data_IF_346619733569
#
_entry.id   IF_346619733569
#
_cell.length_a   1.000
_cell.length_b   1.000
_cell.length_c   1.000
_cell.angle_alpha   90.00
_cell.angle_beta   90.00
_cell.angle_gamma   90.00
#
_symmetry.space_group_name_H-M   'P 1'
#
loop_
_entity.id
_entity.type
_entity.pdbx_description
1 polymer ?
#
# COMPACT_ATOMS: atom_id res chain seq x y z
N UNK A 1 9.39 -1.32 15.21
CA UNK A 1 8.57 -2.10 13.31
C UNK A 1 7.49 -2.19 13.86
N UNK A 2 6.21 -1.52 13.58
CA UNK A 2 4.92 -2.33 13.63
C UNK A 2 4.73 -2.74 12.06
N UNK A 3 4.26 -3.94 11.92
CA UNK A 3 3.64 -4.42 10.60
C UNK A 3 1.94 -4.01 10.63
N UNK A 4 1.78 -3.49 10.06
CA UNK A 4 0.03 -3.32 10.05
C UNK A 4 -0.54 -3.96 8.32
N UNK A 5 -1.41 -4.74 8.86
CA UNK A 5 -1.81 -5.06 7.12
C UNK A 5 -3.12 -3.96 7.02
N UNK A 6 -3.49 -4.19 5.93
CA UNK A 6 -4.86 -3.19 5.09
C UNK A 6 -5.63 -3.27 5.29
N UNK A 7 -6.22 -4.06 6.84
CA UNK A 7 -7.23 -3.60 7.25
C UNK A 7 -7.18 -2.89 8.82
N UNK A 8 -5.89 -1.86 9.06
CA UNK A 8 -5.67 -1.28 10.06
C UNK A 8 -5.35 -0.03 9.14
N UNK A 9 -5.08 0.46 7.97
CA UNK A 9 -4.99 1.55 7.16
C UNK A 9 -6.28 2.30 7.10
N UNK A 10 -6.27 3.47 7.82
CA UNK A 10 -7.08 4.32 7.42
C UNK A 10 -8.33 4.08 6.86
N UNK A 11 -9.40 4.27 6.52
CA UNK A 11 -10.60 3.86 5.55
C UNK A 11 -10.32 5.11 4.31
N UNK A 12 -9.82 5.76 3.65
CA UNK A 12 -9.83 6.69 2.77
C UNK A 12 -8.44 5.79 1.65
N UNK A 13 -7.27 4.97 2.35
CA UNK A 13 -6.17 4.32 1.61
C UNK A 13 -6.98 3.07 0.98
N UNK A 14 -7.84 2.33 2.28
CA UNK A 14 -8.27 1.41 1.86
C UNK A 14 -9.30 1.31 0.95
N UNK A 15 -10.59 2.49 0.72
CA UNK A 15 -11.20 2.52 0.06
C UNK A 15 -11.08 2.88 -1.82
N UNK A 16 -9.90 3.67 -1.44
CA UNK A 16 -8.97 4.05 -2.87
C UNK A 16 -8.14 2.57 -3.06
N UNK A 17 -7.62 1.93 -2.33
CA UNK A 17 -6.98 0.75 -2.85
C UNK A 17 -8.03 -0.66 -3.53
N UNK A 18 -9.47 -0.27 -2.41
CA UNK A 18 -10.31 -1.43 -3.10
C UNK A 18 -11.00 -0.58 -4.64
N UNK A 19 -11.06 0.45 -4.76
CA UNK A 19 -12.03 1.21 -6.00
C UNK A 19 -10.92 1.22 -7.30
N UNK A 20 -9.52 0.56 -6.74
CA UNK A 20 -8.53 0.41 -7.97
C UNK A 20 -8.34 -0.79 -8.19
N UNK A 21 -8.81 -1.89 -7.61
CA UNK A 21 -9.12 -3.31 -7.29
C UNK A 21 -10.23 -3.45 -8.66
N UNK A 22 -11.27 -2.94 -7.80
CA UNK A 22 -12.64 -2.80 -8.59
C UNK A 22 -12.52 -2.54 -10.15
N UNK A 23 -11.72 -1.53 -10.21
CA UNK A 23 -12.14 -0.66 -11.66
C UNK A 23 -11.22 -1.44 -12.93
N UNK A 24 -10.11 -1.83 -12.00
CA UNK A 24 -9.14 -2.66 -12.83
C UNK A 24 -9.40 -4.33 -13.45
N UNK A 25 -10.96 -4.77 -12.49
CA UNK A 25 -11.36 -5.74 -12.85
C UNK A 25 -10.71 -6.99 -11.45
N UNK A 26 -9.77 -6.76 -10.56
CA UNK A 26 -9.18 -7.51 -9.76
C UNK A 26 -9.92 -7.75 -8.81
N UNK A 27 -9.42 -8.77 -8.16
CA UNK A 27 -10.08 -9.19 -6.64
C UNK A 27 -9.37 -8.43 -5.56
N UNK A 28 -9.26 -7.13 -4.68
CA UNK A 28 -8.67 -6.72 -3.40
C UNK A 28 -8.32 -7.91 -2.39
N UNK A 29 -9.73 -9.13 -2.39
CA UNK A 29 -8.59 -9.91 -1.36
C UNK A 29 -7.50 -10.58 -1.83
N UNK A 30 -7.57 -11.10 -3.67
CA UNK A 30 -6.30 -11.39 -3.89
C UNK A 30 -4.87 -10.42 -3.71
N UNK A 31 -4.63 -9.40 -3.33
CA UNK A 31 -3.73 -9.03 -2.71
C UNK A 31 -3.27 -8.84 -1.18
N UNK A 32 -1.64 -9.46 -0.92
CA UNK A 32 -1.41 -9.17 0.43
C UNK A 32 -1.08 -7.94 0.41
N UNK A 33 -1.74 -6.75 1.53
CA UNK A 33 -1.08 -5.74 1.59
C UNK A 33 -0.77 -5.48 3.13
N UNK A 34 0.70 -5.23 3.14
CA UNK A 34 1.05 -4.65 4.15
C UNK A 34 1.95 -3.50 4.42
N UNK A 35 1.84 -2.81 5.63
CA UNK A 35 3.17 -1.80 5.38
C UNK A 35 3.27 -1.67 6.74
N UNK A 36 5.03 -1.49 6.65
CA UNK A 36 5.85 -1.29 7.80
C UNK A 36 6.16 0.04 8.33
N UNK A 37 5.73 0.84 9.48
CA UNK A 37 6.08 1.68 10.43
C UNK A 37 7.58 1.70 10.75
N UNK A 38 8.68 2.18 10.62
CA UNK A 38 9.87 2.74 11.20
C UNK A 38 9.96 4.00 11.78
N UNK A 39 9.46 3.63 13.04
CA UNK A 39 9.59 5.28 14.23
C UNK A 39 11.32 5.71 14.17
N UNK A 40 11.39 6.25 13.85
CA UNK A 40 12.51 7.48 13.92
C UNK A 40 12.38 8.23 15.55
N UNK A 41 13.35 6.80 16.49
CA UNK A 41 12.71 7.89 18.04
C UNK A 41 14.08 9.34 17.85
N UNK A 42 14.28 9.80 16.70
CA UNK A 42 14.68 11.39 17.00
C UNK A 42 14.27 12.06 16.28
N UNK A 43 13.17 12.58 17.32
CA UNK A 43 12.53 13.71 16.85
C UNK A 43 11.15 13.84 16.63
N UNK A 44 10.54 14.36 17.59
CA UNK A 44 8.62 14.48 17.53
C UNK A 44 8.13 15.29 16.15
N UNK A 45 8.75 15.07 14.68
CA UNK A 45 8.28 15.39 13.70
C UNK A 45 8.84 15.12 12.40
N UNK A 46 9.50 13.83 12.55
CA UNK A 46 9.92 13.28 11.21
C UNK A 46 8.94 12.45 10.83
N UNK A 47 8.45 12.33 9.34
CA UNK A 47 7.56 11.99 8.29
C UNK A 47 8.02 10.27 8.79
N UNK A 48 7.20 9.81 9.31
CA UNK A 48 6.77 8.43 9.69
C UNK A 48 7.05 7.97 8.57
N UNK A 49 8.27 7.00 8.28
CA UNK A 49 9.32 6.32 7.02
C UNK A 49 8.14 5.28 7.26
N UNK A 50 6.92 4.94 6.45
CA UNK A 50 6.04 4.02 6.62
C UNK A 50 6.00 3.49 5.01
N UNK A 51 6.60 2.12 4.76
CA UNK A 51 6.98 0.99 3.68
C UNK A 51 5.39 0.49 3.27
N UNK A 52 4.73 0.91 2.25
CA UNK A 52 3.71 -0.37 1.71
C UNK A 52 4.21 -1.26 0.83
N UNK A 53 3.90 -2.42 1.38
CA UNK A 53 4.39 -3.40 0.26
C UNK A 53 3.30 -4.36 0.20
N UNK A 54 2.88 -4.55 -1.25
CA UNK A 54 1.63 -5.01 -2.01
C UNK A 54 2.29 -6.19 -2.87
N UNK A 55 1.38 -7.40 -2.08
CA UNK A 55 1.95 -8.67 -3.00
C UNK A 55 0.45 -9.56 -3.79
N UNK A 56 1.17 -9.54 -4.72
CA UNK A 56 0.10 -10.76 -6.05
C UNK A 56 0.50 -11.91 -5.92
N UNK A 57 0.42 -13.15 -5.49
CA UNK A 57 1.11 -14.08 -5.41
C UNK A 57 2.56 -14.36 -5.59
N UNK A 58 2.94 -14.56 -6.54
CA UNK A 58 5.14 -14.36 -6.81
C UNK A 58 5.04 -12.76 -6.58
N UNK A 59 4.53 -12.03 -6.97
CA UNK A 59 4.93 -10.69 -7.49
C UNK A 59 4.88 -10.09 -5.47
N UNK A 60 5.72 -8.64 -5.57
CA UNK A 60 5.56 -8.21 -4.61
C UNK A 60 5.74 -7.02 -4.73
N UNK A 61 5.78 -5.71 -4.52
CA UNK A 61 5.83 -4.31 -4.67
C UNK A 61 6.21 -3.31 -3.43
N UNK A 62 7.08 -2.79 -3.52
CA UNK A 62 7.04 -1.75 -2.29
C UNK A 62 6.57 -0.15 -2.14
N UNK A 63 6.03 0.54 -1.72
CA UNK A 63 5.28 1.63 -2.34
C UNK A 63 5.87 2.28 -1.10
N UNK A 64 6.19 3.91 -0.67
CA UNK A 64 6.36 5.19 -0.13
C UNK A 64 4.74 5.41 0.79
N UNK A 65 4.57 4.92 1.44
CA UNK A 65 3.33 5.47 2.32
C UNK A 65 3.54 6.53 3.37
N UNK A 66 4.52 7.02 3.35
CA UNK A 66 4.22 8.63 4.68
C UNK A 66 3.42 9.54 3.83
N UNK A 67 3.37 9.37 2.95
CA UNK A 67 2.18 10.84 2.30
C UNK A 67 0.61 10.26 2.31
N UNK A 68 0.32 9.06 2.75
CA UNK A 68 -1.20 8.29 2.94
C UNK A 68 -1.21 8.07 1.52
N UNK A 69 -2.49 8.11 0.77
CA UNK A 69 -3.43 6.99 -0.38
C UNK A 69 -2.52 7.78 -1.78
N UNK A 70 -1.05 7.95 -1.74
CA UNK A 70 -0.36 8.54 -2.43
C UNK A 70 -0.34 7.31 -3.25
N UNK A 71 0.43 6.32 -2.68
CA UNK A 71 0.86 4.42 -2.91
C UNK A 71 -0.11 4.10 -3.86
N UNK A 72 -1.35 4.51 -3.66
CA UNK A 72 -2.49 3.83 -4.76
C UNK A 72 -2.43 4.17 -6.02
N UNK A 73 -1.46 4.99 -6.14
CA UNK A 73 -1.76 6.24 -7.58
C UNK A 73 -0.73 5.11 -8.21
N UNK A 74 0.80 5.35 -7.56
CA UNK A 74 1.75 4.63 -8.22
C UNK A 74 1.31 2.91 -8.38
N UNK A 75 0.45 2.04 -7.53
CA UNK A 75 -0.10 0.74 -7.12
C UNK A 75 -0.96 1.05 -8.94
N UNK A 76 -1.68 1.90 -9.13
CA UNK A 76 -3.14 1.62 -10.24
C UNK A 76 -2.16 1.66 -11.18
N UNK A 77 -1.06 2.78 -11.13
CA UNK A 77 0.11 3.02 -12.96
C UNK A 77 0.61 0.89 -12.40
N UNK A 78 1.39 0.45 -11.79
CA UNK A 78 1.95 -0.64 -11.82
C UNK A 78 0.42 -1.87 -11.91
N UNK A 79 -0.87 -1.93 -11.90
CA UNK A 79 -1.40 -2.64 -12.45
C UNK A 79 -2.03 -2.30 -13.89
N UNK A 80 -1.87 -1.14 -14.66
CA UNK A 80 -1.72 -1.27 -15.90
C UNK A 80 -0.95 -1.49 -16.75
N UNK A 81 0.21 -1.30 -16.25
CA UNK A 81 1.70 -2.00 -16.94
C UNK A 81 1.65 -3.09 -16.53
N UNK A 82 0.92 -4.17 -16.14
CA UNK A 82 0.52 -5.63 -15.78
C UNK A 82 2.04 -6.16 -15.21
N UNK A 83 2.36 -5.21 -14.09
CA UNK A 83 3.20 -5.65 -12.75
C UNK A 83 3.03 -6.86 -12.35
N UNK A 84 1.81 -7.28 -11.58
CA UNK A 84 0.80 -8.16 -11.35
C UNK A 84 0.33 -9.10 -11.90
N UNK A 85 0.55 -9.34 -13.01
CA UNK A 85 0.18 -10.35 -14.31
C UNK A 85 -0.26 -9.79 -15.58
#
# INVERSE_FOLDING_TARGET
>A
MLDQTIHQFPEVERDAFREVCLRNGLAPDGFDVSSVEHFSSASAGAALDRCITVRMGKTAREYDGALGPEWVIDFEDDIRSRVFG
#
